data_IF_832909991116
#
_entry.id   IF_832909991116
#
_cell.length_a   1.000
_cell.length_b   1.000
_cell.length_c   1.000
_cell.angle_alpha   90.00
_cell.angle_beta   90.00
_cell.angle_gamma   90.00
#
_symmetry.space_group_name_H-M   'P 1'
#
loop_
_entity.id
_entity.type
_entity.pdbx_description
1 polymer ?
#
# COMPACT_ATOMS: atom_id res chain seq x y z
N UNK A 1 -14.63 26.23 -20.41
CA UNK A 1 -13.50 25.54 -20.22
C UNK A 1 -12.95 25.09 -18.74
N UNK A 2 -14.08 25.23 -17.67
CA UNK A 2 -14.09 24.24 -16.75
C UNK A 2 -14.20 23.02 -16.61
N UNK A 3 -15.42 22.51 -17.45
CA UNK A 3 -15.73 21.67 -17.64
C UNK A 3 -14.98 20.21 -18.19
N UNK A 4 -13.64 20.63 -18.42
CA UNK A 4 -12.31 19.80 -19.07
C UNK A 4 -12.13 19.41 -17.98
N UNK A 5 -11.66 20.36 -16.53
CA UNK A 5 -10.48 19.68 -15.68
C UNK A 5 -11.26 19.15 -14.60
N UNK A 6 -12.06 19.00 -14.21
CA UNK A 6 -12.76 17.78 -13.92
C UNK A 6 -13.25 16.59 -13.68
N UNK A 7 -12.62 15.94 -15.77
CA UNK A 7 -12.66 14.99 -15.72
C UNK A 7 -11.33 14.56 -15.58
N UNK A 8 -9.89 14.92 -15.03
CA UNK A 8 -8.77 14.05 -14.52
C UNK A 8 -8.92 13.98 -13.07
N UNK A 9 -9.74 13.27 -12.71
CA UNK A 9 -9.66 13.18 -11.43
C UNK A 9 -11.02 12.51 -10.90
N UNK A 10 -11.33 11.29 -10.83
CA UNK A 10 -12.27 11.19 -9.59
C UNK A 10 -13.45 10.00 -9.98
N UNK A 11 -13.45 8.87 -10.51
CA UNK A 11 -14.12 7.73 -10.43
C UNK A 11 -13.42 6.25 -10.82
N UNK A 12 -13.09 5.62 -9.56
CA UNK A 12 -12.41 4.00 -9.30
C UNK A 12 -13.15 3.64 -10.07
N UNK A 13 -12.93 2.96 -11.40
CA UNK A 13 -13.51 1.73 -12.37
C UNK A 13 -13.96 0.53 -11.29
N UNK A 14 -14.79 -0.26 -11.28
CA UNK A 14 -15.15 -1.42 -11.00
C UNK A 14 -14.09 -2.11 -10.83
N UNK A 15 -13.05 -2.40 -12.50
CA UNK A 15 -12.20 -3.25 -12.81
C UNK A 15 -11.08 -3.15 -11.16
N UNK A 16 -10.79 -1.75 -11.24
CA UNK A 16 -9.57 -1.25 -10.27
C UNK A 16 -10.05 -1.17 -8.79
N UNK A 17 -11.32 -1.10 -8.39
CA UNK A 17 -11.64 -1.67 -7.21
C UNK A 17 -11.50 -3.22 -6.79
N UNK A 18 -11.78 -3.91 -8.00
CA UNK A 18 -11.72 -5.85 -7.62
C UNK A 18 -9.80 -5.97 -7.77
N UNK A 19 -8.99 -4.60 -8.30
CA UNK A 19 -7.76 -5.25 -8.18
C UNK A 19 -7.54 -4.65 -7.06
N UNK A 20 -7.71 -3.39 -5.96
CA UNK A 20 -7.80 -2.72 -4.86
C UNK A 20 -8.00 -4.54 -3.45
N UNK A 21 -9.31 -4.95 -4.08
CA UNK A 21 -9.78 -5.89 -3.53
C UNK A 21 -9.00 -7.32 -3.29
N UNK A 22 -8.47 -7.03 -4.55
CA UNK A 22 -7.14 -8.60 -4.63
C UNK A 22 -5.67 -8.50 -4.04
N UNK A 23 -5.83 -7.25 -3.87
CA UNK A 23 -4.24 -6.68 -3.25
C UNK A 23 -4.42 -6.78 -1.59
N UNK A 24 -5.36 -6.00 -1.18
CA UNK A 24 -5.96 -6.22 0.11
C UNK A 24 -6.10 -7.59 0.83
N UNK A 25 -6.47 -8.79 0.00
CA UNK A 25 -6.62 -10.21 0.13
C UNK A 25 -5.09 -10.83 0.29
N UNK A 26 -4.07 -10.17 -0.40
CA UNK A 26 -2.70 -10.59 -0.35
C UNK A 26 -2.39 -10.24 1.25
N UNK A 27 -2.18 -8.81 1.28
CA UNK A 27 -1.44 -8.33 2.26
C UNK A 27 -2.41 -8.99 4.06
N UNK A 28 -3.48 -9.14 3.52
CA UNK A 28 -4.26 -10.13 4.89
C UNK A 28 -3.72 -11.85 4.64
N UNK A 29 -3.12 -11.90 4.06
CA UNK A 29 -3.14 -13.34 4.06
C UNK A 29 -1.10 -13.88 3.95
N UNK A 30 -0.91 -11.91 4.53
CA UNK A 30 0.55 -12.03 4.85
C UNK A 30 1.84 -11.90 3.69
N UNK A 31 0.71 -11.68 2.35
CA UNK A 31 1.67 -11.50 1.22
C UNK A 31 2.63 -10.03 1.20
N UNK A 32 3.21 -9.96 -0.36
CA UNK A 32 3.43 -8.71 -0.53
C UNK A 32 2.64 -8.07 -1.51
N UNK A 33 2.82 -6.72 -1.59
CA UNK A 33 1.98 -5.96 -2.82
C UNK A 33 3.13 -4.68 -2.94
N UNK A 34 3.60 -4.77 -4.24
CA UNK A 34 4.24 -3.34 -5.19
C UNK A 34 2.80 -2.59 -5.16
N UNK A 35 2.69 -1.08 -4.85
CA UNK A 35 2.02 -0.52 -4.83
C UNK A 35 2.29 0.98 -5.86
N UNK A 36 1.48 2.10 -6.25
CA UNK A 36 2.30 3.45 -6.52
C UNK A 36 1.80 4.28 -5.46
N UNK A 37 2.54 5.21 -5.13
CA UNK A 37 2.61 6.57 -4.45
C UNK A 37 2.75 7.48 -6.04
N UNK A 38 2.91 8.53 -4.89
CA UNK A 38 2.93 10.01 -5.68
C UNK A 38 4.43 10.06 -5.78
N UNK A 39 5.44 9.53 -4.79
CA UNK A 39 6.79 10.02 -5.25
C UNK A 39 7.42 8.84 -5.87
N UNK A 40 7.13 7.82 -4.93
CA UNK A 40 7.70 6.05 -5.93
C UNK A 40 6.95 4.83 -5.51
N UNK A 41 7.34 3.51 -6.11
CA UNK A 41 6.61 2.50 -5.78
C UNK A 41 6.75 2.18 -4.61
N UNK A 42 6.16 1.53 -3.65
CA UNK A 42 6.02 0.79 -2.51
C UNK A 42 6.18 -0.61 -2.97
N UNK A 43 6.82 -1.27 -1.74
CA UNK A 43 6.87 -3.15 -1.80
C UNK A 43 5.81 -2.64 0.08
N UNK A 44 4.75 -3.06 0.07
CA UNK A 44 3.98 -2.93 1.51
C UNK A 44 3.57 -4.50 1.70
N UNK A 45 3.27 -4.79 2.62
CA UNK A 45 2.93 -6.41 3.61
C UNK A 45 2.02 -5.39 4.82
N UNK A 46 1.74 -6.57 5.47
CA UNK A 46 0.80 -6.29 7.12
C UNK A 46 2.03 -5.77 7.92
N UNK A 47 2.18 -4.70 8.23
CA UNK A 47 2.82 -4.00 9.30
C UNK A 47 2.88 -4.73 10.91
N UNK A 48 1.66 -4.79 10.76
CA UNK A 48 1.75 -5.70 12.54
C UNK A 48 1.55 -7.26 12.60
N UNK A 49 2.14 -7.53 11.27
CA UNK A 49 2.79 -9.08 11.63
C UNK A 49 4.36 -9.24 11.14
N UNK A 50 4.62 -9.21 12.19
CA UNK A 50 6.68 -9.71 11.86
C UNK A 50 7.12 -10.50 10.82
N UNK A 51 6.16 -11.84 10.55
CA UNK A 51 6.52 -12.32 9.45
C UNK A 51 6.46 -11.89 8.22
N UNK A 52 5.05 -10.73 7.80
CA UNK A 52 5.31 -10.25 6.62
C UNK A 52 6.10 -9.29 6.41
N UNK A 53 6.89 -8.54 7.25
CA UNK A 53 7.47 -7.54 7.66
C UNK A 53 8.97 -8.09 7.01
N UNK A 54 8.89 -8.86 7.77
CA UNK A 54 10.59 -10.09 6.91
C UNK A 54 10.43 -10.44 5.72
N UNK A 55 9.54 -10.70 4.58
CA UNK A 55 9.43 -10.37 3.48
C UNK A 55 10.11 -9.69 2.65
N UNK A 56 9.42 -8.55 3.50
CA UNK A 56 9.60 -7.45 3.01
C UNK A 56 11.86 -7.24 2.66
N UNK A 57 11.96 -7.25 3.70
CA UNK A 57 13.28 -7.03 4.01
C UNK A 57 14.45 -8.51 2.73
N UNK A 58 14.13 -9.61 2.85
CA UNK A 58 14.47 -10.57 2.09
C UNK A 58 13.94 -10.22 0.78
N UNK A 59 13.25 -9.74 0.21
CA UNK A 59 12.20 -9.54 -1.12
C UNK A 59 13.46 -8.53 -1.55
N UNK A 60 13.75 -7.54 -0.89
CA UNK A 60 14.39 -6.35 -1.15
C UNK A 60 16.39 -6.27 -1.27
N UNK A 61 16.23 -7.77 -0.25
CA UNK A 61 17.90 -7.64 0.20
C UNK A 61 18.19 -6.71 1.02
N UNK A 62 17.27 -5.87 2.04
CA UNK A 62 17.57 -4.84 2.71
C UNK A 62 18.25 -5.51 3.89
N UNK A 63 18.96 -4.45 4.21
CA UNK A 63 19.83 -4.52 5.92
C UNK A 63 18.67 -4.64 6.71
N UNK A 64 18.09 -5.50 7.92
CA UNK A 64 16.93 -5.37 9.10
C UNK A 64 17.44 -4.02 9.87
N UNK A 65 18.10 -3.36 9.67
CA UNK A 65 18.94 -2.63 10.62
C UNK A 65 18.56 -0.93 9.73
N UNK A 66 17.62 -1.01 9.22
CA UNK A 66 16.79 0.17 8.06
C UNK A 66 15.97 0.51 8.40
N UNK A 67 15.16 0.82 8.72
CA UNK A 67 13.57 0.66 9.36
C UNK A 67 13.01 0.92 8.01
N UNK A 68 11.59 0.91 8.31
CA UNK A 68 10.38 0.65 7.15
C UNK A 68 9.44 1.87 7.46
N UNK A 69 8.95 2.40 6.77
CA UNK A 69 7.84 3.72 6.74
C UNK A 69 6.30 2.83 6.99
N UNK A 70 5.93 2.81 7.54
CA UNK A 70 4.38 2.80 7.95
C UNK A 70 3.21 3.42 7.48
N UNK A 71 2.59 3.12 6.51
CA UNK A 71 1.56 3.73 5.55
C UNK A 71 0.30 3.17 6.30
N UNK A 72 -0.66 4.68 6.78
CA UNK A 72 -2.21 4.68 7.11
C UNK A 72 -2.74 5.11 6.02
N UNK A 73 -3.91 5.33 6.33
CA UNK A 73 -4.84 6.03 5.55
C UNK A 73 -5.63 7.16 6.36
N UNK A 74 -5.40 7.37 7.39
CA UNK A 74 -5.69 8.82 8.15
C UNK A 74 -4.84 8.67 9.57
N UNK A 75 -5.29 10.25 10.59
CA UNK A 75 -4.69 10.44 11.81
C UNK A 75 -4.75 9.10 12.68
N UNK A 76 -6.42 8.93 12.24
CA UNK A 76 -7.60 7.52 13.81
C UNK A 76 -6.52 6.08 13.71
N UNK A 77 -5.92 5.95 12.19
CA UNK A 77 -5.37 4.87 12.35
C UNK A 77 -4.65 4.80 12.66
N UNK A 78 -3.52 5.98 12.90
CA UNK A 78 -2.35 6.46 13.88
C UNK A 78 -2.41 6.12 14.50
N UNK A 79 -3.59 7.17 15.77
CA UNK A 79 -3.32 7.20 16.81
C UNK A 79 -3.90 5.30 17.27
N UNK A 80 -4.64 4.65 16.59
CA UNK A 80 -5.10 3.36 17.01
C UNK A 80 -4.13 2.11 17.20
N UNK A 81 -2.96 2.43 16.40
CA UNK A 81 -2.10 1.10 16.14
C UNK A 81 -1.15 1.50 17.65
#
# INVERSE_FOLDING_TARGET
MEKRLNKIFDETTKEELSLFKKAAEIIKADGLVAFPTETVYGLGANALNENAVKKIYEAKGRPSDNPLILHVSGIEMAESL
#
